data_IF_434711144245
#
_entry.id   IF_434711144245
#
_cell.length_a   1.000
_cell.length_b   1.000
_cell.length_c   1.000
_cell.angle_alpha   90.00
_cell.angle_beta   90.00
_cell.angle_gamma   90.00
#
_symmetry.space_group_name_H-M   'P 1'
#
loop_
_entity.id
_entity.type
_entity.pdbx_description
1 polymer ?
#
# COMPACT_ATOMS: atom_id res chain seq x y z
N UNK A 1 6.90 -2.33 12.91
CA UNK A 1 7.51 -1.45 11.94
C UNK A 1 6.54 -0.21 12.04
N UNK A 2 5.41 -0.17 12.56
CA UNK A 2 3.89 0.62 12.97
C UNK A 2 4.45 1.42 14.17
N UNK A 3 5.02 0.20 15.47
CA UNK A 3 5.27 1.02 17.10
C UNK A 3 6.79 2.38 16.39
N UNK A 4 7.77 1.53 15.90
CA UNK A 4 8.99 2.52 15.76
C UNK A 4 8.56 3.80 14.70
N UNK A 5 7.72 4.08 13.39
CA UNK A 5 6.58 5.14 13.41
C UNK A 5 6.61 6.04 14.47
N UNK A 6 5.61 5.42 15.01
CA UNK A 6 4.90 6.30 16.07
C UNK A 6 5.30 7.30 16.84
N UNK A 7 6.85 6.36 17.64
CA UNK A 7 7.60 6.71 18.54
C UNK A 7 8.23 7.68 17.44
N UNK A 8 8.60 7.67 16.10
CA UNK A 8 9.41 9.51 15.69
C UNK A 8 8.50 9.71 15.47
N UNK A 9 7.12 10.20 15.46
CA UNK A 9 6.28 11.40 15.27
C UNK A 9 6.02 11.71 16.91
N UNK A 10 6.02 11.39 17.45
CA UNK A 10 6.08 11.24 19.14
C UNK A 10 7.61 12.31 19.13
N UNK A 11 8.80 11.72 19.01
CA UNK A 11 9.96 12.67 19.33
C UNK A 11 9.56 13.80 18.56
N UNK A 12 9.27 13.81 17.32
CA UNK A 12 9.15 15.25 16.35
C UNK A 12 8.25 16.08 17.00
N UNK A 13 7.34 15.43 17.62
CA UNK A 13 5.92 16.58 18.08
C UNK A 13 6.84 17.33 19.72
N UNK A 14 7.13 16.27 20.41
CA UNK A 14 8.20 16.59 22.02
C UNK A 14 8.76 17.72 21.88
N UNK A 15 9.74 17.76 20.50
CA UNK A 15 10.36 18.95 19.99
C UNK A 15 9.75 20.02 19.69
N UNK A 16 8.68 20.07 19.85
CA UNK A 16 7.93 21.43 19.37
C UNK A 16 7.62 21.46 17.83
N UNK A 17 7.88 21.06 17.11
CA UNK A 17 7.55 20.76 15.35
C UNK A 17 6.47 21.58 15.71
N UNK A 18 6.19 22.61 14.25
CA UNK A 18 4.93 23.13 13.71
C UNK A 18 4.60 22.41 12.73
N UNK A 19 5.76 21.65 11.67
CA UNK A 19 5.55 21.15 10.49
C UNK A 19 5.86 19.73 10.50
N UNK A 20 5.57 18.99 10.11
CA UNK A 20 5.93 17.83 9.75
C UNK A 20 6.04 16.77 8.35
N UNK A 21 7.28 16.40 8.22
CA UNK A 21 7.29 16.14 6.68
C UNK A 21 7.18 14.90 6.83
N UNK A 22 6.21 13.85 6.28
CA UNK A 22 6.18 12.28 6.14
C UNK A 22 6.53 12.30 4.85
N UNK A 23 7.55 11.42 4.05
CA UNK A 23 8.05 10.30 3.28
C UNK A 23 7.52 9.04 3.12
N UNK A 24 6.73 8.74 2.49
CA UNK A 24 6.25 7.25 1.97
C UNK A 24 6.24 6.74 3.60
N UNK A 25 5.58 7.05 4.43
CA UNK A 25 5.58 6.82 5.76
C UNK A 25 4.62 5.25 6.00
N UNK A 26 4.00 4.63 5.01
CA UNK A 26 3.19 3.66 5.37
C UNK A 26 3.44 2.61 3.75
N UNK A 27 5.14 2.27 3.69
CA UNK A 27 5.62 1.38 3.13
C UNK A 27 5.48 0.06 3.69
N UNK A 28 5.66 0.17 4.92
CA UNK A 28 5.71 -1.05 5.43
C UNK A 28 4.77 -1.40 6.49
N UNK A 29 3.25 -1.01 6.50
CA UNK A 29 2.68 -0.73 7.20
C UNK A 29 1.18 -1.74 7.06
N UNK A 30 0.95 -1.91 7.88
CA UNK A 30 -0.56 -3.26 7.28
C UNK A 30 -1.85 -2.10 7.14
N UNK A 31 -2.29 -2.53 6.31
CA UNK A 31 -3.72 -1.58 6.30
C UNK A 31 -4.25 -1.01 7.56
N UNK A 32 -4.26 -1.73 8.61
CA UNK A 32 -4.98 -1.53 9.89
C UNK A 32 -4.18 -0.46 10.71
N UNK A 33 -2.69 -0.52 10.61
CA UNK A 33 -1.94 0.07 10.93
C UNK A 33 -1.43 1.69 10.14
N UNK A 34 -2.49 1.69 8.73
CA UNK A 34 -2.05 2.70 8.07
C UNK A 34 -3.53 3.52 8.66
N UNK A 35 -4.63 2.88 8.88
CA UNK A 35 -5.86 3.88 9.54
C UNK A 35 -5.11 4.38 10.58
N UNK A 36 -4.83 3.98 11.68
CA UNK A 36 -4.48 4.60 13.13
C UNK A 36 -3.60 5.43 12.78
N UNK A 37 -2.45 5.44 12.04
CA UNK A 37 -1.48 6.67 11.10
C UNK A 37 -2.33 7.58 11.04
N UNK A 38 -3.24 7.11 9.93
CA UNK A 38 -3.99 8.65 9.80
C UNK A 38 -5.06 9.17 10.60
N UNK A 39 -5.71 8.50 11.54
CA UNK A 39 -6.24 8.95 12.77
C UNK A 39 -5.01 9.99 13.36
N UNK A 40 -4.37 9.71 13.64
CA UNK A 40 -3.10 10.17 14.50
C UNK A 40 -2.62 11.67 13.84
N UNK A 41 -2.86 11.82 12.51
CA UNK A 41 -2.34 12.94 11.45
C UNK A 41 -4.00 13.85 11.17
N UNK A 42 -4.63 13.27 11.92
CA UNK A 42 -5.79 14.11 12.05
C UNK A 42 -5.78 15.34 13.16
N UNK A 43 -5.09 14.03 13.79
CA UNK A 43 -5.59 14.36 15.55
C UNK A 43 -4.41 16.18 15.41
N UNK A 44 -3.28 15.98 15.23
CA UNK A 44 -1.83 16.56 15.21
C UNK A 44 -2.79 17.65 13.84
N UNK A 45 -3.50 17.89 13.15
CA UNK A 45 -4.05 18.94 12.39
C UNK A 45 -4.75 19.52 13.61
N UNK A 46 -5.69 18.67 14.25
CA UNK A 46 -6.73 19.46 14.85
C UNK A 46 -6.11 20.27 16.36
N UNK A 47 -4.43 19.66 16.63
CA UNK A 47 -3.79 20.86 17.54
C UNK A 47 -3.10 21.57 16.43
N UNK A 48 -3.52 22.29 15.59
CA UNK A 48 -2.58 23.73 14.99
C UNK A 48 -1.55 22.70 14.11
N UNK A 49 -1.27 21.63 14.34
CA UNK A 49 0.20 21.36 13.29
C UNK A 49 0.09 21.04 11.65
N UNK A 50 0.98 21.67 10.77
CA UNK A 50 0.76 21.49 9.89
C UNK A 50 1.86 20.18 8.97
N UNK A 51 0.58 19.24 8.09
CA UNK A 51 1.60 17.91 7.88
C UNK A 51 1.57 17.79 6.28
N UNK A 52 3.09 17.37 5.68
CA UNK A 52 3.11 17.28 4.32
C UNK A 52 3.41 15.88 3.94
N UNK A 53 2.87 15.50 3.61
CA UNK A 53 2.36 13.58 3.28
C UNK A 53 2.77 13.34 2.29
N UNK A 54 4.02 12.81 1.88
CA UNK A 54 4.15 11.96 0.85
C UNK A 54 3.97 11.04 0.37
N UNK A 55 2.96 10.70 -0.71
CA UNK A 55 2.72 9.03 -0.60
C UNK A 55 2.42 9.15 -2.52
N UNK A 56 2.28 7.73 -3.05
CA UNK A 56 2.29 7.07 -4.21
C UNK A 56 1.08 6.17 -4.21
N UNK A 57 0.64 6.46 -3.18
CA UNK A 57 -0.88 5.33 -2.68
C UNK A 57 -2.00 6.43 -2.68
N UNK A 58 -2.64 6.44 -3.66
CA UNK A 58 -3.91 7.32 -3.97
C UNK A 58 -5.37 7.41 -2.76
N UNK A 59 -5.23 6.03 -2.21
CA UNK A 59 -6.47 5.84 -1.12
C UNK A 59 -5.50 6.50 0.45
N UNK A 60 -4.73 6.80 0.31
CA UNK A 60 -3.74 7.40 1.41
C UNK A 60 -4.11 8.64 1.13
N UNK A 61 -4.13 9.52 0.10
CA UNK A 61 -4.09 10.56 0.07
C UNK A 61 -5.47 11.55 -0.13
N UNK A 62 -6.40 10.27 -0.59
CA UNK A 62 -7.85 10.42 -0.31
C UNK A 62 -8.29 10.89 1.19
N UNK A 63 -7.72 9.90 1.94
CA UNK A 63 -7.96 9.92 3.50
C UNK A 63 -7.43 11.39 3.87
N UNK A 64 -6.17 11.50 3.64
CA UNK A 64 -5.50 12.58 4.69
C UNK A 64 -5.19 13.92 3.95
N UNK A 65 -5.53 14.02 2.68
CA UNK A 65 -4.90 15.55 2.05
C UNK A 65 -6.18 16.53 2.26
N UNK A 66 -5.69 17.96 2.42
CA UNK A 66 -6.75 18.85 1.96
C UNK A 66 -6.67 19.17 0.81
N UNK A 67 -5.04 19.75 0.14
CA UNK A 67 -4.64 20.17 -0.91
C UNK A 67 -3.47 18.79 -1.50
N UNK A 68 -3.43 19.38 -2.32
CA UNK A 68 -2.58 18.32 -3.30
C UNK A 68 -1.62 18.74 -4.25
N UNK A 69 -0.28 18.42 -4.23
CA UNK A 69 0.69 19.02 -5.64
C UNK A 69 1.06 17.82 -6.27
N UNK A 70 1.27 17.58 -7.37
CA UNK A 70 1.44 16.65 -8.21
C UNK A 70 2.76 16.80 -8.67
N UNK A 71 3.82 16.03 -8.33
CA UNK A 71 4.99 15.64 -9.28
C UNK A 71 4.72 14.87 -10.13
N UNK A 72 5.74 15.25 -11.35
CA UNK A 72 6.07 14.33 -12.50
C UNK A 72 7.36 14.69 -12.79
N UNK A 73 7.89 13.27 -13.05
CA UNK A 73 9.40 13.44 -13.65
C UNK A 73 10.45 15.01 -12.95
N UNK A 74 10.56 15.18 -11.77
CA UNK A 74 10.83 16.45 -10.87
C UNK A 74 10.37 17.73 -11.31
N UNK A 75 8.98 17.41 -11.54
CA UNK A 75 8.00 18.81 -12.42
C UNK A 75 6.80 18.45 -11.36
N UNK A 76 6.76 19.89 -11.28
CA UNK A 76 5.17 20.35 -10.44
C UNK A 76 4.29 20.41 -11.33
N UNK A 77 3.35 19.41 -11.72
CA UNK A 77 2.10 19.46 -13.12
C UNK A 77 0.81 19.55 -12.61
N UNK A 78 0.75 19.91 -11.15
CA UNK A 78 -0.23 20.25 -10.63
C UNK A 78 -0.44 21.02 -9.52
N UNK A 79 -0.57 21.65 -8.66
CA UNK A 79 -0.83 22.27 -7.58
C UNK A 79 -1.61 23.04 -6.60
N UNK A 80 -1.45 23.05 -5.76
CA UNK A 80 -2.78 23.32 -4.69
C UNK A 80 -4.19 22.93 -5.16
N UNK A 81 -4.28 21.96 -5.67
CA UNK A 81 -5.47 20.93 -5.92
C UNK A 81 -6.48 20.90 -4.52
N UNK A 82 -7.92 21.18 -4.20
CA UNK A 82 -8.37 20.74 -3.25
C UNK A 82 -8.36 19.26 -3.65
N UNK A 83 -8.34 18.48 -2.73
CA UNK A 83 -9.39 17.18 -2.21
C UNK A 83 -10.63 16.90 -2.66
N UNK A 84 -11.38 17.57 -1.80
CA UNK A 84 -12.70 18.11 -2.24
C UNK A 84 -13.70 18.09 -3.76
N UNK A 85 -14.07 17.13 -4.20
CA UNK A 85 -14.70 17.32 -5.45
C UNK A 85 -13.85 16.46 -6.28
N UNK A 86 -12.88 15.84 -6.13
CA UNK A 86 -11.94 15.07 -7.07
C UNK A 86 -11.69 13.69 -7.06
N UNK A 87 -11.37 12.92 -8.33
CA UNK A 87 -11.78 11.25 -8.12
C UNK A 87 -10.01 10.76 -7.90
N UNK A 88 -10.64 9.46 -7.79
CA UNK A 88 -8.96 8.91 -7.55
C UNK A 88 -8.24 9.07 -9.71
N UNK A 89 -9.39 8.77 -9.83
CA UNK A 89 -8.91 8.63 -11.61
C UNK A 89 -8.27 9.82 -11.89
N UNK A 90 -9.14 11.30 -12.02
CA UNK A 90 -8.10 12.32 -12.10
C UNK A 90 -7.04 12.64 -11.66
N UNK A 91 -6.72 12.17 -10.35
CA UNK A 91 -5.32 12.51 -9.63
C UNK A 91 -4.03 11.38 -10.34
N UNK A 92 -4.33 10.08 -10.61
CA UNK A 92 -4.00 9.31 -11.16
C UNK A 92 -3.50 9.28 -12.46
N UNK A 93 -4.35 9.81 -13.62
CA UNK A 93 -3.95 11.03 -14.55
C UNK A 93 -2.96 11.86 -14.59
N UNK A 94 -3.07 12.40 -13.00
CA UNK A 94 -2.14 13.67 -13.49
C UNK A 94 -0.79 13.25 -12.97
N UNK A 95 -0.51 12.10 -11.78
CA UNK A 95 0.31 11.37 -11.99
C UNK A 95 1.47 10.64 -13.01
N UNK A 96 0.55 9.91 -13.94
CA UNK A 96 0.87 9.12 -14.64
C UNK A 96 1.62 10.31 -15.87
N UNK A 97 0.37 11.40 -16.37
CA UNK A 97 0.14 11.63 -17.49
C UNK A 97 -0.66 11.29 -18.73
N UNK A 98 -0.97 10.00 -18.38
CA UNK A 98 -2.25 9.54 -19.66
C UNK A 98 -3.37 8.78 -18.92
N UNK A 99 -4.25 8.55 -19.78
CA UNK A 99 -5.39 8.20 -19.04
C UNK A 99 -5.63 6.43 -18.15
N UNK A 100 -5.77 6.37 -17.14
CA UNK A 100 -5.87 4.88 -16.27
C UNK A 100 -6.35 4.34 -16.12
N UNK A 101 -6.79 3.02 -16.45
CA UNK A 101 -7.80 2.46 -17.12
C UNK A 101 -7.74 0.97 -15.84
N UNK A 102 -8.57 1.04 -14.79
CA UNK A 102 -8.73 0.73 -13.55
C UNK A 102 -8.96 -1.06 -13.41
N UNK A 103 -9.61 -0.91 -14.42
CA UNK A 103 -10.47 -2.30 -14.83
C UNK A 103 -10.03 -2.76 -16.29
N UNK A 104 -9.12 -3.84 -15.99
CA UNK A 104 -8.76 -4.58 -17.06
C UNK A 104 -10.29 -5.50 -17.73
N UNK A 105 -10.37 -5.00 -18.71
CA UNK A 105 -11.72 -5.74 -19.48
C UNK A 105 -10.70 -7.07 -20.03
N UNK A 106 -11.19 -8.25 -19.19
CA UNK A 106 -10.54 -9.90 -19.15
C UNK A 106 -11.56 -10.50 -19.89
N UNK A 107 -11.28 -10.71 -21.31
CA UNK A 107 -12.41 -11.83 -21.55
C UNK A 107 -11.86 -13.35 -21.23
N UNK A 108 -13.13 -14.12 -20.84
CA UNK A 108 -13.25 -15.57 -19.92
C UNK A 108 -11.86 -15.77 -20.71
N UNK A 109 -11.07 -16.82 -20.11
CA UNK A 109 -9.86 -17.62 -19.99
C UNK A 109 -10.42 -19.50 -20.06
N UNK A 110 -10.01 -19.87 -20.83
CA UNK A 110 -10.71 -21.36 -20.43
C UNK A 110 -9.14 -22.09 -20.59
N UNK A 111 -8.83 -22.70 -18.97
CA UNK A 111 -7.26 -22.90 -18.90
C UNK A 111 -7.38 -24.36 -19.58
N UNK A 112 -5.75 -24.24 -19.85
CA UNK A 112 -5.28 -25.78 -20.46
C UNK A 112 -5.42 -26.97 -19.02
N UNK A 113 -3.93 -27.46 -19.69
CA UNK A 113 -3.65 -28.73 -18.97
C UNK A 113 -3.03 -28.29 -17.10
N UNK A 114 -3.42 -29.03 -16.51
CA UNK A 114 -2.09 -28.73 -14.89
C UNK A 114 -1.02 -28.73 -15.87
N UNK A 115 -0.17 -27.78 -15.02
CA UNK A 115 1.34 -27.38 -15.65
C UNK A 115 1.89 -27.78 -14.32
N UNK A 116 1.31 -27.24 -13.04
CA UNK A 116 1.62 -27.68 -11.54
C UNK A 116 0.71 -28.16 -10.85
N UNK A 117 1.65 -28.80 -10.17
CA UNK A 117 0.44 -29.84 -9.17
C UNK A 117 1.23 -29.79 -7.61
N UNK A 118 0.76 -29.34 -6.79
CA UNK A 118 0.95 -29.55 -5.29
C UNK A 118 0.21 -30.45 -4.84
N UNK A 119 0.52 -31.71 -3.89
CA UNK A 119 0.25 -32.57 -2.85
C UNK A 119 0.48 -32.46 -1.62
N UNK A 120 -0.06 -32.20 -0.49
CA UNK A 120 0.00 -32.18 1.17
C UNK A 120 1.41 -31.64 0.93
N UNK A 121 1.82 -30.63 0.22
CA UNK A 121 3.29 -29.19 0.69
C UNK A 121 3.33 -29.04 1.97
N UNK A 122 4.57 -29.64 2.83
CA UNK A 122 5.16 -29.26 4.06
C UNK A 122 6.46 -28.34 3.85
N UNK A 123 6.44 -27.19 4.77
CA UNK A 123 8.07 -26.34 4.72
C UNK A 123 8.06 -25.97 5.82
N UNK A 124 9.54 -25.54 6.39
CA UNK A 124 10.52 -25.03 7.96
C UNK A 124 10.80 -23.86 7.03
N UNK A 125 10.14 -22.50 8.30
CA UNK A 125 10.96 -21.66 7.79
C UNK A 125 12.45 -21.69 8.53
N UNK A 126 13.21 -20.71 7.96
CA UNK A 126 14.37 -20.18 8.18
C UNK A 126 14.20 -20.41 9.80
N UNK A 127 13.34 -20.18 10.57
CA UNK A 127 13.43 -20.34 12.59
C UNK A 127 13.19 -21.54 12.94
N UNK A 128 13.07 -22.80 11.62
CA UNK A 128 12.63 -23.72 11.97
C UNK A 128 11.22 -24.67 12.87
N UNK A 129 10.18 -23.48 12.25
CA UNK A 129 9.03 -23.48 12.76
C UNK A 129 8.19 -23.77 11.80
N UNK A 130 7.14 -24.73 11.37
CA UNK A 130 6.47 -24.80 10.74
C UNK A 130 5.94 -23.84 9.67
N UNK A 131 5.90 -23.78 8.13
CA UNK A 131 5.44 -22.61 7.68
C UNK A 131 4.40 -22.87 6.45
N UNK A 132 4.93 -24.50 6.11
CA UNK A 132 3.46 -25.21 5.27
C UNK A 132 2.94 -25.93 5.96
N UNK A 133 1.52 -26.85 5.87
CA UNK A 133 1.03 -27.70 6.80
C UNK A 133 0.03 -28.72 5.94
N UNK A 134 0.66 -28.53 4.76
CA UNK A 134 0.14 -29.57 4.04
C UNK A 134 -0.63 -29.08 2.94
N UNK A 135 -0.03 -28.14 2.17
CA UNK A 135 -0.42 -27.20 0.97
C UNK A 135 -0.98 -28.52 0.01
N UNK A 136 -2.54 -28.13 -0.69
CA UNK A 136 -2.28 -28.71 -2.45
C UNK A 136 -2.71 -28.05 -3.53
N UNK A 137 -2.22 -28.23 -4.27
CA UNK A 137 -3.00 -26.76 -5.20
C UNK A 137 -2.74 -27.42 -7.20
N UNK A 138 -3.03 -26.92 -7.81
CA UNK A 138 -3.27 -26.91 -9.06
C UNK A 138 -2.93 -25.58 -9.74
N UNK A 139 -2.23 -25.44 -11.07
CA UNK A 139 -1.98 -24.25 -11.78
C UNK A 139 -1.96 -24.92 -12.95
N UNK A 140 -3.24 -24.21 -13.63
CA UNK A 140 -3.30 -24.72 -15.25
C UNK A 140 -2.87 -23.57 -16.40
N UNK A 141 -2.37 -24.33 -17.62
CA UNK A 141 -1.76 -23.49 -18.49
C UNK A 141 -2.94 -22.28 -18.34
N UNK A 142 -2.16 -21.06 -18.78
CA UNK A 142 -3.03 -19.79 -19.25
C UNK A 142 -3.64 -19.13 -17.99
N UNK A 143 -3.49 -19.84 -16.19
CA UNK A 143 -4.29 -19.50 -15.32
C UNK A 143 -2.71 -18.67 -14.61
N UNK A 144 -3.51 -17.51 -14.16
CA UNK A 144 -2.94 -16.32 -13.18
C UNK A 144 -3.16 -16.60 -11.80
N UNK A 145 -2.20 -17.91 -10.85
CA UNK A 145 -2.25 -18.24 -9.83
C UNK A 145 -1.26 -16.80 -8.68
N UNK A 146 -2.13 -16.07 -7.63
CA UNK A 146 -1.72 -14.81 -6.99
C UNK A 146 -1.82 -15.57 -5.27
N UNK A 147 -0.62 -15.41 -5.17
CA UNK A 147 -0.30 -16.69 -3.67
C UNK A 147 -0.21 -14.82 -2.62
N UNK A 148 -1.64 -14.80 -1.70
CA UNK A 148 -2.11 -13.78 -1.19
C UNK A 148 -1.72 -13.65 0.66
N UNK A 149 -1.26 -13.02 1.45
CA UNK A 149 -1.73 -12.70 3.08
C UNK A 149 -0.46 -12.00 4.16
N UNK A 150 -0.82 -12.49 5.13
CA UNK A 150 -0.03 -11.46 6.02
C UNK A 150 1.55 -12.49 5.77
N UNK A 151 2.36 -11.51 6.02
CA UNK A 151 4.12 -11.39 6.42
C UNK A 151 3.89 -12.62 7.35
N UNK A 152 4.79 -13.69 6.93
CA UNK A 152 5.21 -15.12 7.61
C UNK A 152 4.46 -16.04 7.83
N UNK A 153 3.20 -16.18 7.04
CA UNK A 153 2.49 -16.93 6.51
C UNK A 153 2.62 -17.94 5.69
N UNK A 154 3.70 -18.34 5.29
CA UNK A 154 4.26 -19.00 4.42
C UNK A 154 4.40 -18.67 3.08
N UNK A 155 4.22 -17.50 2.42
CA UNK A 155 3.92 -16.76 0.91
C UNK A 155 5.96 -17.13 0.26
N UNK A 156 6.68 -16.70 1.65
CA UNK A 156 7.90 -16.94 0.24
C UNK A 156 8.43 -18.17 1.09
N UNK A 157 8.04 -19.23 1.57
CA UNK A 157 8.77 -20.54 1.53
C UNK A 157 7.37 -21.61 0.20
N UNK A 158 6.18 -20.84 -0.18
CA UNK A 158 5.51 -21.49 -1.37
C UNK A 158 6.10 -20.84 -2.57
N UNK A 159 6.82 -19.96 -2.57
CA UNK A 159 7.51 -19.13 -4.10
C UNK A 159 9.14 -19.87 -4.56
#
# INVERSE_FOLDING_TARGET
VGEQQRVEILKTLYRGADVLILDEPTAVLAPQEIDEMIATMRSLVTQGKSIIFISHKLHEVEAVADRITVLRKGRVTAQGLLMAGRTKHELAQLMVGRDVVFQVEKSPNTPGDVVLHMDGVKAVNNKGTPALRGVSLEVRAGEILGIAGVAGNGQSEMA
#
